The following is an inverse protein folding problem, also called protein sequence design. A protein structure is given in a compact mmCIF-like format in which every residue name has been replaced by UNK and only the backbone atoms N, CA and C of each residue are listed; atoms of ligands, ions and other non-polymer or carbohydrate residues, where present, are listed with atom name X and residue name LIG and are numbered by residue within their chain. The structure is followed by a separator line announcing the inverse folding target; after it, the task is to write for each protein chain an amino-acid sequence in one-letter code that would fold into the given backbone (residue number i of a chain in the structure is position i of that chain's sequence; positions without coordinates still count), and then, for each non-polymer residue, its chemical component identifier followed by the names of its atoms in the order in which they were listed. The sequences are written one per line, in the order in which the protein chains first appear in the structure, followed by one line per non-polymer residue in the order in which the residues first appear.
data_IF_506436973845
#
_entry.id   IF_506436973845
#
_cell.length_a   1.000
_cell.length_b   1.000
_cell.length_c   1.000
_cell.angle_alpha   90.00
_cell.angle_beta   90.00
_cell.angle_gamma   90.00
#
_symmetry.space_group_name_H-M   'P 1'
#
loop_
_entity.id
_entity.type
_entity.pdbx_description
1 polymer ?
#
# COMPACT_ATOMS: atom_id res chain seq x y z
N UNK A 1 -12.05 -39.64 35.59
CA UNK A 1 -13.16 -39.58 35.87
C UNK A 1 -14.19 -38.27 35.77
N UNK A 2 -14.48 -37.67 34.97
CA UNK A 2 -14.96 -36.56 34.42
C UNK A 2 -16.36 -36.67 34.17
N UNK A 3 -17.16 -35.96 35.37
CA UNK A 3 -18.61 -36.50 34.82
C UNK A 3 -19.04 -35.74 34.06
N UNK A 4 -19.53 -36.69 32.86
CA UNK A 4 -20.86 -36.08 32.04
C UNK A 4 -21.64 -35.51 32.60
N UNK A 5 -21.53 -33.95 32.59
CA UNK A 5 -23.19 -33.01 32.81
C UNK A 5 -24.43 -33.20 31.63
N UNK A 6 -25.35 -34.56 32.72
CA UNK A 6 -26.29 -34.51 31.74
C UNK A 6 -26.79 -33.08 30.87
N UNK A 7 -26.97 -33.14 29.68
CA UNK A 7 -27.00 -32.29 28.78
C UNK A 7 -28.81 -31.34 28.83
N UNK A 8 -29.78 -32.02 29.83
CA UNK A 8 -30.89 -32.00 30.79
C UNK A 8 -30.96 -30.97 32.13
N UNK A 9 -30.01 -30.27 32.05
CA UNK A 9 -29.81 -29.66 33.47
C UNK A 9 -29.19 -28.25 33.41
N UNK A 10 -29.09 -27.73 32.41
CA UNK A 10 -28.52 -26.14 31.92
C UNK A 10 -29.56 -25.41 32.97
N UNK A 11 -29.19 -24.73 33.68
CA UNK A 11 -30.11 -23.25 34.10
C UNK A 11 -29.90 -22.32 32.79
N UNK A 12 -30.74 -21.98 32.11
CA UNK A 12 -30.32 -21.08 31.11
C UNK A 12 -30.62 -19.64 31.12
N UNK A 13 -31.45 -19.72 32.58
CA UNK A 13 -31.48 -17.95 33.29
C UNK A 13 -29.81 -18.08 34.10
N UNK A 14 -29.10 -18.57 34.58
CA UNK A 14 -27.52 -18.37 35.12
C UNK A 14 -26.73 -18.53 33.76
N UNK A 15 -26.88 -19.29 32.83
CA UNK A 15 -26.00 -18.99 31.59
C UNK A 15 -25.82 -17.42 30.61
N UNK A 16 -27.75 -17.61 30.73
CA UNK A 16 -27.80 -15.60 29.85
C UNK A 16 -26.78 -14.94 31.37
N UNK A 17 -27.23 -14.72 32.18
CA UNK A 17 -26.13 -13.90 32.89
C UNK A 17 -24.70 -13.87 32.73
N UNK A 18 -24.22 -15.04 33.05
CA UNK A 18 -23.01 -15.47 32.99
C UNK A 18 -22.10 -15.38 31.79
N UNK A 19 -22.66 -15.69 30.38
CA UNK A 19 -22.50 -14.87 29.44
C UNK A 19 -22.56 -13.45 28.90
N UNK A 20 -23.44 -12.84 29.20
CA UNK A 20 -23.60 -11.42 29.52
C UNK A 20 -22.60 -10.65 29.60
N UNK A 21 -21.95 -11.13 30.88
CA UNK A 21 -21.22 -10.58 31.49
C UNK A 21 -19.59 -10.87 31.21
N UNK A 22 -19.42 -11.73 30.66
CA UNK A 22 -18.44 -12.44 30.20
C UNK A 22 -18.35 -11.63 28.73
N UNK A 23 -19.48 -11.38 27.84
CA UNK A 23 -19.68 -10.74 26.84
C UNK A 23 -18.96 -9.35 26.70
N UNK A 24 -19.72 -8.57 27.98
CA UNK A 24 -19.50 -7.24 28.79
C UNK A 24 -17.87 -6.92 29.24
N UNK A 25 -17.35 -7.85 29.51
CA UNK A 25 -15.85 -7.32 29.69
C UNK A 25 -15.16 -6.46 28.84
N UNK A 26 -14.64 -5.07 29.97
CA UNK A 26 -13.44 -4.68 28.67
C UNK A 26 -12.31 -5.18 28.28
N UNK A 27 -12.30 -4.94 27.22
CA UNK A 27 -10.67 -5.50 26.78
C UNK A 27 -10.69 -7.11 26.20
N UNK A 28 -9.71 -7.10 26.21
CA UNK A 28 -9.03 -8.95 25.71
C UNK A 28 -9.49 -9.70 27.32
N UNK A 29 -10.18 -10.57 26.99
CA UNK A 29 -10.79 -11.55 27.90
C UNK A 29 -9.09 -12.26 28.44
N UNK A 30 -9.15 -12.34 30.11
CA UNK A 30 -7.60 -13.36 30.30
C UNK A 30 -8.33 -14.71 30.20
N UNK A 31 -7.20 -15.46 30.41
CA UNK A 31 -7.09 -16.77 29.86
C UNK A 31 -7.77 -17.91 31.34
N UNK A 32 -7.74 -17.09 31.92
CA UNK A 32 -8.15 -17.89 33.93
C UNK A 32 -10.30 -17.46 33.57
N UNK A 33 -10.18 -16.10 33.01
CA UNK A 33 -12.16 -15.92 32.68
C UNK A 33 -12.65 -17.43 31.33
N UNK A 34 -11.93 -16.98 30.77
CA UNK A 34 -12.48 -18.52 29.56
C UNK A 34 -12.26 -19.73 30.29
N UNK A 35 -11.40 -20.05 30.53
CA UNK A 35 -10.97 -21.47 31.33
C UNK A 35 -12.31 -21.89 32.58
N UNK A 36 -12.72 -20.93 32.65
CA UNK A 36 -13.78 -21.02 34.26
C UNK A 36 -14.83 -21.00 33.83
N UNK A 37 -15.26 -20.21 32.66
CA UNK A 37 -16.30 -20.40 31.89
C UNK A 37 -16.86 -21.89 31.09
N UNK A 38 -15.66 -21.96 30.08
CA UNK A 38 -15.88 -23.37 29.58
C UNK A 38 -15.74 -24.93 30.15
N UNK A 39 -15.25 -24.44 31.49
CA UNK A 39 -15.23 -25.38 32.47
C UNK A 39 -16.48 -25.42 33.19
N UNK A 40 -17.66 -25.14 33.03
CA UNK A 40 -19.23 -24.51 33.69
C UNK A 40 -19.70 -24.96 32.37
N UNK A 41 -19.49 -24.47 31.33
CA UNK A 41 -20.15 -24.42 29.94
C UNK A 41 -19.44 -24.80 28.60
N UNK A 42 -18.81 -26.31 28.46
CA UNK A 42 -18.16 -26.87 27.39
C UNK A 42 -19.05 -26.29 25.77
N UNK A 43 -18.44 -26.10 24.61
CA UNK A 43 -18.86 -25.85 23.56
C UNK A 43 -19.95 -26.73 23.50
N UNK A 44 -19.84 -28.32 23.36
CA UNK A 44 -20.72 -29.30 23.07
C UNK A 44 -22.49 -28.65 23.87
N UNK A 45 -22.09 -28.11 24.76
CA UNK A 45 -23.27 -27.58 26.17
C UNK A 45 -23.97 -26.27 25.01
N UNK A 46 -22.88 -25.74 25.03
CA UNK A 46 -23.76 -24.36 24.42
C UNK A 46 -23.97 -23.94 23.10
N UNK A 47 -23.72 -24.94 22.45
CA UNK A 47 -24.03 -25.52 20.98
C UNK A 47 -25.66 -26.01 20.80
N UNK A 48 -25.98 -26.83 22.19
CA UNK A 48 -26.94 -27.90 22.17
C UNK A 48 -28.07 -26.82 22.61
N UNK A 49 -27.77 -25.77 23.65
CA UNK A 49 -28.70 -24.95 24.05
C UNK A 49 -28.59 -23.78 22.72
N UNK A 50 -28.09 -23.18 21.51
CA UNK A 50 -28.02 -22.04 20.52
C UNK A 50 -29.01 -23.33 19.70
N UNK A 51 -29.29 -24.44 19.58
CA UNK A 51 -30.07 -25.27 18.72
C UNK A 51 -31.11 -25.66 18.87
N UNK A 52 -31.56 -25.36 20.50
CA UNK A 52 -33.11 -25.40 21.24
C UNK A 52 -33.62 -24.41 21.41
N UNK A 53 -32.56 -23.11 21.60
CA UNK A 53 -32.93 -21.93 22.75
C UNK A 53 -34.10 -20.86 21.65
N UNK A 54 -35.27 -20.59 21.89
CA UNK A 54 -36.70 -20.04 21.58
C UNK A 54 -35.98 -18.47 21.88
N UNK A 55 -35.62 -18.43 22.65
CA UNK A 55 -35.69 -16.91 23.23
C UNK A 55 -34.07 -15.95 22.53
N UNK A 56 -34.25 -14.86 21.75
CA UNK A 56 -33.52 -14.06 21.12
C UNK A 56 -32.49 -13.91 22.02
N UNK A 57 -32.65 -13.30 23.50
CA UNK A 57 -32.18 -12.74 24.28
C UNK A 57 -30.59 -13.45 24.81
N UNK A 58 -31.49 -15.15 24.90
CA UNK A 58 -30.24 -16.30 25.47
C UNK A 58 -29.18 -16.09 24.29
N UNK A 59 -29.71 -16.64 22.97
CA UNK A 59 -28.75 -16.58 21.51
C UNK A 59 -27.97 -15.60 21.66
N UNK A 60 -28.13 -14.26 21.65
CA UNK A 60 -27.76 -12.88 21.49
C UNK A 60 -26.49 -13.17 22.49
N UNK A 61 -26.60 -13.51 23.61
CA UNK A 61 -25.70 -13.56 25.07
C UNK A 61 -24.69 -14.35 24.41
N UNK A 62 -24.97 -15.77 24.34
CA UNK A 62 -24.06 -16.63 23.91
C UNK A 62 -22.99 -16.60 22.93
N UNK A 63 -24.19 -16.24 21.56
CA UNK A 63 -23.10 -15.66 20.69
C UNK A 63 -21.91 -14.72 20.75
N UNK A 64 -22.06 -13.74 21.68
CA UNK A 64 -21.47 -12.48 21.87
C UNK A 64 -19.94 -13.28 22.81
N UNK A 65 -20.99 -14.08 23.84
CA UNK A 65 -19.70 -14.54 24.41
C UNK A 65 -18.94 -15.49 23.72
N UNK A 66 -19.73 -16.11 23.15
CA UNK A 66 -18.87 -17.23 21.95
C UNK A 66 -17.42 -16.27 21.51
N UNK A 67 -17.85 -15.55 20.40
CA UNK A 67 -17.49 -14.52 19.71
C UNK A 67 -16.19 -14.08 20.26
N UNK A 68 -16.67 -13.42 21.31
CA UNK A 68 -15.18 -13.18 22.30
C UNK A 68 -14.62 -13.94 22.46
N UNK A 69 -14.92 -15.23 23.10
CA UNK A 69 -14.09 -16.45 23.70
C UNK A 69 -13.00 -16.72 22.72
N UNK A 70 -13.66 -16.85 21.30
CA UNK A 70 -12.99 -16.91 20.44
C UNK A 70 -11.53 -15.86 19.72
N UNK A 71 -12.02 -14.84 20.09
CA UNK A 71 -11.22 -13.47 20.07
C UNK A 71 -9.88 -13.73 21.01
N UNK A 72 -10.01 -14.48 22.03
CA UNK A 72 -9.21 -14.14 23.09
C UNK A 72 -7.57 -15.39 22.44
N UNK A 73 -6.35 -14.87 23.03
CA UNK A 73 -5.30 -15.64 22.80
C UNK A 73 -5.35 -17.36 22.73
N UNK A 74 -6.26 -17.44 24.35
CA UNK A 74 -6.94 -19.17 24.34
C UNK A 74 -7.76 -19.93 23.99
N UNK A 75 -8.69 -18.72 23.73
CA UNK A 75 -9.72 -19.13 22.75
C UNK A 75 -9.22 -19.75 21.38
N UNK A 76 -8.56 -19.11 20.50
CA UNK A 76 -8.00 -19.64 19.47
C UNK A 76 -7.26 -21.19 19.36
N UNK A 77 -6.47 -21.86 20.57
CA UNK A 77 -5.76 -22.90 21.06
C UNK A 77 -7.27 -23.71 20.95
N UNK A 78 -8.71 -23.80 21.20
CA UNK A 78 -9.81 -24.56 21.55
C UNK A 78 -10.58 -24.26 20.10
N UNK A 79 -10.11 -23.72 18.59
CA UNK A 79 -11.44 -23.70 17.99
C UNK A 79 -11.35 -24.82 17.20
N UNK A 80 -10.49 -25.77 17.26
CA UNK A 80 -10.40 -27.18 16.97
C UNK A 80 -11.65 -28.01 16.94
N UNK A 81 -11.93 -27.51 18.76
CA UNK A 81 -13.30 -28.10 19.19
C UNK A 81 -14.54 -27.43 18.88
N UNK A 82 -14.52 -26.32 18.40
CA UNK A 82 -15.78 -25.65 17.86
C UNK A 82 -16.32 -25.94 16.48
N UNK A 83 -15.16 -26.87 15.45
CA UNK A 83 -15.07 -26.89 14.31
C UNK A 83 -16.90 -27.83 13.99
N UNK A 84 -17.00 -28.54 15.00
CA UNK A 84 -18.46 -29.91 14.22
C UNK A 84 -19.52 -28.83 14.43
N UNK A 85 -19.38 -28.09 15.02
CA UNK A 85 -20.67 -27.13 15.09
C UNK A 85 -20.84 -25.89 14.14
N UNK A 86 -19.89 -26.01 12.94
CA UNK A 86 -20.05 -24.80 12.40
C UNK A 86 -20.96 -25.05 11.22
N UNK A 87 -20.90 -26.29 10.16
CA UNK A 87 -21.74 -26.68 9.34
C UNK A 87 -23.13 -26.69 9.96
N UNK A 88 -23.41 -27.28 10.99
CA UNK A 88 -24.85 -26.98 11.79
C UNK A 88 -25.21 -25.04 11.87
N UNK A 89 -24.37 -24.82 12.15
CA UNK A 89 -25.24 -23.55 12.91
C UNK A 89 -24.90 -22.29 11.76
N UNK A 90 -24.85 -22.94 10.67
CA UNK A 90 -24.70 -21.92 8.98
C UNK A 90 -25.53 -22.07 8.32
N UNK A 91 -26.44 -23.43 8.96
CA UNK A 91 -28.06 -23.77 8.43
C UNK A 91 -28.63 -23.59 9.13
N UNK A 92 -28.39 -23.06 10.54
CA UNK A 92 -29.70 -22.38 11.86
C UNK A 92 -30.66 -21.28 11.06
N UNK A 93 -31.98 -21.15 11.52
CA UNK A 93 -32.98 -20.33 11.41
C UNK A 93 -32.10 -19.14 11.82
N UNK A 94 -31.26 -19.01 13.32
CA UNK A 94 -31.21 -17.76 13.41
C UNK A 94 -30.26 -16.82 12.58
N UNK A 95 -29.90 -15.57 12.52
CA UNK A 95 -28.87 -15.13 11.76
C UNK A 95 -27.70 -14.77 12.44
N UNK A 96 -27.73 -14.82 14.08
CA UNK A 96 -26.82 -14.50 14.91
C UNK A 96 -26.20 -15.59 14.96
N UNK A 97 -26.69 -16.96 14.75
CA UNK A 97 -26.33 -18.10 14.76
C UNK A 97 -25.36 -18.93 13.58
N UNK A 98 -25.98 -18.33 12.30
CA UNK A 98 -25.76 -18.14 11.22
C UNK A 98 -24.12 -17.50 11.20
N UNK A 99 -24.32 -15.92 11.42
CA UNK A 99 -22.93 -15.11 12.15
C UNK A 99 -21.87 -15.40 12.72
N UNK A 100 -21.95 -16.20 13.64
CA UNK A 100 -21.31 -17.00 14.85
C UNK A 100 -20.51 -18.08 13.69
N UNK A 101 -21.33 -18.76 12.89
CA UNK A 101 -20.48 -20.29 12.11
C UNK A 101 -19.72 -19.46 11.02
N UNK A 102 -19.90 -18.74 10.31
CA UNK A 102 -19.12 -17.57 9.82
C UNK A 102 -18.24 -16.72 10.56
N UNK A 103 -18.55 -16.77 11.34
CA UNK A 103 -16.89 -16.41 12.60
C UNK A 103 -15.74 -17.09 12.95
N UNK A 104 -16.44 -18.61 12.84
CA UNK A 104 -15.84 -19.63 13.47
C UNK A 104 -15.05 -20.39 11.77
N UNK A 105 -16.00 -20.31 11.02
CA UNK A 105 -15.14 -20.76 10.12
C UNK A 105 -14.40 -19.67 9.46
N UNK A 106 -14.06 -18.18 9.51
CA UNK A 106 -13.41 -16.96 9.38
C UNK A 106 -11.90 -17.19 10.19
N UNK A 107 -12.28 -17.56 11.34
CA UNK A 107 -11.08 -17.90 11.99
C UNK A 107 -10.34 -19.63 11.62
N UNK A 108 -11.13 -20.95 11.41
CA UNK A 108 -10.12 -21.97 11.07
C UNK A 108 -10.22 -22.21 9.42
N UNK A 109 -11.18 -21.37 8.43
CA UNK A 109 -10.60 -22.16 7.10
C UNK A 109 -11.24 -23.45 6.69
N UNK A 110 -11.91 -23.79 8.09
CA UNK A 110 -12.68 -25.17 7.87
C UNK A 110 -13.87 -25.20 6.97
N UNK A 111 -14.34 -24.80 5.79
CA UNK A 111 -14.76 -25.52 4.58
C UNK A 111 -14.51 -25.15 3.66
N UNK A 112 -13.05 -25.24 3.45
CA UNK A 112 -12.27 -25.43 2.32
C UNK A 112 -13.11 -25.29 0.81
N UNK A 113 -14.11 -25.84 0.84
CA UNK A 113 -15.10 -25.91 -0.37
C UNK A 113 -16.08 -25.27 -0.01
N UNK A 114 -16.58 -24.66 0.53
CA UNK A 114 -17.88 -23.89 1.09
C UNK A 114 -17.48 -22.47 0.71
N UNK A 115 -15.93 -22.14 0.90
CA UNK A 115 -15.38 -20.19 0.83
C UNK A 115 -15.28 -20.57 -0.98
N UNK A 116 -14.54 -21.96 -1.33
CA UNK A 116 -14.69 -21.76 -3.05
C UNK A 116 -15.90 -21.46 -3.79
N UNK A 117 -17.05 -22.33 -2.99
CA UNK A 117 -18.55 -22.48 -3.74
C UNK A 117 -19.14 -21.25 -3.46
N UNK A 118 -18.88 -20.27 -2.45
CA UNK A 118 -19.20 -18.83 -2.14
C UNK A 118 -18.58 -18.02 -2.92
N UNK A 119 -17.53 -18.48 -3.21
CA UNK A 119 -16.85 -17.52 -4.52
C UNK A 119 -16.97 -17.52 -5.91
N UNK A 120 -17.57 -18.89 -6.01
CA UNK A 120 -18.34 -19.37 -7.72
C UNK A 120 -19.68 -19.09 -7.45
N UNK A 121 -20.09 -19.72 -6.50
CA UNK A 121 -21.94 -19.71 -7.05
C UNK A 121 -22.58 -18.53 -6.34
N UNK A 122 -21.53 -17.64 -5.39
CA UNK A 122 -22.28 -16.52 -4.19
C UNK A 122 -22.85 -15.38 -5.60
N UNK A 123 -24.00 -14.79 -4.70
CA UNK A 123 -23.88 -13.31 -5.80
C UNK A 123 -23.03 -12.70 -5.62
N UNK A 124 -22.54 -11.82 -6.54
CA UNK A 124 -22.00 -10.31 -6.78
C UNK A 124 -21.00 -10.02 -5.55
N UNK A 125 -21.73 -9.52 -4.31
CA UNK A 125 -21.96 -9.12 -3.33
C UNK A 125 -20.76 -10.33 -2.16
N UNK A 126 -21.43 -11.49 -2.59
CA UNK A 126 -20.71 -12.57 -1.60
C UNK A 126 -19.41 -13.05 -2.19
N UNK A 127 -19.61 -12.79 -3.04
CA UNK A 127 -18.08 -13.40 -3.99
C UNK A 127 -16.89 -12.67 -3.81
N UNK A 128 -17.21 -11.39 -3.43
CA UNK A 128 -16.55 -10.18 -3.22
C UNK A 128 -15.66 -10.63 -1.61
N UNK A 129 -16.72 -10.76 -0.53
CA UNK A 129 -16.76 -11.23 0.69
C UNK A 129 -16.18 -12.19 0.70
N UNK A 130 -16.47 -13.32 0.07
CA UNK A 130 -15.61 -14.31 -0.14
C UNK A 130 -13.64 -14.57 -0.08
N UNK A 131 -14.36 -13.74 -1.08
CA UNK A 131 -12.52 -13.28 -2.26
C UNK A 131 -12.08 -11.96 -1.22
N UNK A 132 -12.28 -11.34 -0.45
CA UNK A 132 -11.64 -10.44 0.49
C UNK A 132 -11.45 -11.10 1.72
N UNK A 133 -11.91 -11.87 1.99
CA UNK A 133 -11.67 -13.15 3.39
C UNK A 133 -11.01 -13.63 3.22
N UNK A 134 -10.90 -14.17 2.00
CA UNK A 134 -9.65 -15.35 1.69
C UNK A 134 -8.57 -14.20 1.55
N UNK A 135 -8.48 -13.16 1.36
CA UNK A 135 -6.72 -12.57 1.05
C UNK A 135 -6.60 -12.40 2.33
N UNK A 136 -7.52 -12.21 3.20
CA UNK A 136 -7.15 -11.87 5.08
C UNK A 136 -7.09 -12.60 5.34
N UNK A 137 -7.26 -14.07 5.05
CA UNK A 137 -7.08 -15.35 6.24
C UNK A 137 -5.08 -15.54 5.02
N UNK A 138 -5.16 -15.48 3.84
CA UNK A 138 -4.00 -15.73 3.36
C UNK A 138 -2.84 -14.68 4.10
N UNK A 139 -2.88 -13.49 4.81
CA UNK A 139 -2.26 -12.66 5.32
C UNK A 139 -1.84 -12.54 6.82
N UNK A 140 -2.36 -13.76 7.53
CA UNK A 140 -2.13 -14.33 8.50
C UNK A 140 -0.79 -15.18 9.36
N UNK A 141 -0.80 -16.31 8.36
CA UNK A 141 0.41 -16.99 8.21
C UNK A 141 0.44 -18.02 7.16
N UNK A 142 1.92 -18.60 7.07
CA UNK A 142 2.34 -19.67 6.05
C UNK A 142 1.06 -20.74 6.25
N UNK A 143 0.90 -21.29 7.24
CA UNK A 143 -0.06 -22.25 7.38
C UNK A 143 -1.63 -22.14 6.89
N UNK A 144 -1.82 -20.72 7.38
CA UNK A 144 -3.15 -20.13 6.47
C UNK A 144 -3.21 -20.21 4.79
N UNK A 145 -2.07 -19.59 4.68
CA UNK A 145 -1.51 -19.10 3.35
C UNK A 145 -1.55 -20.49 2.18
N UNK A 146 -0.84 -21.34 2.84
CA UNK A 146 -1.46 -22.73 2.39
C UNK A 146 -2.67 -23.40 2.31
N UNK A 147 -3.28 -23.52 3.83
CA UNK A 147 -4.59 -23.57 3.27
C UNK A 147 -6.06 -23.10 2.15
N UNK A 148 -5.22 -21.77 2.45
CA UNK A 148 -5.55 -20.99 1.35
C UNK A 148 -5.91 -21.32 -0.25
N UNK A 149 -4.82 -21.75 -0.51
CA UNK A 149 -4.19 -22.18 -1.61
C UNK A 149 -4.65 -23.62 -1.96
N UNK A 150 -4.43 -24.55 -1.11
CA UNK A 150 -5.42 -25.98 -1.56
C UNK A 150 -6.82 -25.66 -1.33
N UNK A 151 -7.68 -24.49 -1.15
CA UNK A 151 -9.20 -24.38 -1.41
C UNK A 151 -8.93 -24.06 -2.63
N UNK A 152 -8.27 -23.98 -3.64
CA UNK A 152 -8.33 -23.44 -5.16
C UNK A 152 -8.97 -22.09 -5.37
N UNK A 153 -9.13 -20.93 -4.21
CA UNK A 153 -10.20 -19.70 -4.62
C UNK A 153 -8.91 -19.11 -5.57
N UNK A 154 -7.71 -19.26 -5.72
CA UNK A 154 -6.53 -18.79 -6.55
C UNK A 154 -6.93 -19.28 -8.23
N UNK A 155 -7.41 -20.60 -8.17
CA UNK A 155 -7.91 -20.33 -9.54
C UNK A 155 -9.00 -19.97 -9.99
N UNK A 156 -9.95 -19.64 -9.13
CA UNK A 156 -11.34 -18.79 -9.38
C UNK A 156 -11.06 -17.56 -9.65
N UNK A 157 -10.16 -16.96 -8.81
CA UNK A 157 -9.52 -15.24 -9.11
C UNK A 157 -8.78 -15.07 -10.85
N UNK A 158 -7.69 -16.47 -11.32
CA UNK A 158 -7.20 -16.28 -12.49
C UNK A 158 -8.62 -16.61 -13.27
N UNK A 159 -9.59 -17.44 -13.02
CA UNK A 159 -10.63 -17.31 -14.16
C UNK A 159 -11.62 -16.54 -14.31
N UNK A 160 -11.64 -15.46 -12.99
CA UNK A 160 -12.42 -14.15 -12.93
C UNK A 160 -11.45 -13.35 -13.88
N UNK A 161 -10.03 -13.10 -13.71
CA UNK A 161 -9.55 -12.28 -14.87
C UNK A 161 -9.47 -12.22 -15.79
N UNK A 162 -9.70 -13.94 -16.28
CA UNK A 162 -9.48 -13.98 -17.83
C UNK A 162 -10.46 -13.90 -18.41
N UNK A 163 -12.01 -13.78 -17.58
CA UNK A 163 -12.95 -13.39 -17.89
C UNK A 163 -13.07 -12.01 -18.73
N UNK A 164 -13.09 -11.51 -19.62
CA UNK A 164 -12.90 -10.03 -20.88
C UNK A 164 -14.33 -9.30 -20.65
N UNK A 165 -15.74 -10.37 -20.38
CA UNK A 165 -16.90 -9.93 -20.46
C UNK A 165 -17.09 -9.56 -19.23
N UNK A 166 -16.42 -9.64 -17.92
CA UNK A 166 -16.86 -9.00 -16.77
C UNK A 166 -15.51 -7.91 -16.34
N UNK A 167 -15.93 -6.84 -16.78
CA UNK A 167 -14.47 -6.13 -16.21
C UNK A 167 -14.95 -5.58 -14.87
N UNK A 168 -15.89 -5.57 -14.12
CA UNK A 168 -16.13 -5.81 -13.15
C UNK A 168 -15.71 -6.83 -11.99
N UNK A 169 -15.70 -8.07 -12.45
CA UNK A 169 -15.14 -9.18 -11.85
C UNK A 169 -13.71 -8.89 -12.39
N UNK A 170 -13.04 -8.83 -12.94
CA UNK A 170 -11.42 -8.71 -13.08
C UNK A 170 -11.17 -7.57 -12.30
N UNK A 171 -12.09 -6.29 -11.95
CA UNK A 171 -11.41 -5.22 -11.14
C UNK A 171 -11.53 -5.54 -9.81
N UNK A 172 -12.61 -6.22 -9.26
CA UNK A 172 -12.60 -7.01 -8.04
C UNK A 172 -11.36 -7.93 -7.73
N UNK A 173 -11.52 -9.11 -8.53
CA UNK A 173 -9.92 -10.14 -8.57
C UNK A 173 -8.95 -9.08 -8.40
N UNK A 174 -8.39 -8.28 -9.01
CA UNK A 174 -7.49 -6.97 -9.07
C UNK A 174 -7.51 -6.65 -7.55
N UNK A 175 -8.35 -6.47 -7.32
CA UNK A 175 -8.06 -5.66 -5.91
C UNK A 175 -7.90 -6.46 -4.51
N UNK A 176 -8.32 -7.82 -4.77
CA UNK A 176 -8.24 -8.95 -3.66
C UNK A 176 -6.46 -9.29 -4.18
N UNK A 177 -5.94 -9.09 -5.56
CA UNK A 177 -4.40 -9.53 -5.67
C UNK A 177 -3.90 -8.44 -5.41
N UNK A 178 -4.09 -7.28 -5.16
CA UNK A 178 -3.75 -5.70 -4.90
C UNK A 178 -3.53 -6.20 -2.97
N UNK A 179 -4.54 -6.57 -2.22
CA UNK A 179 -4.47 -7.04 -0.87
C UNK A 179 -3.56 -7.87 -0.79
N UNK A 180 -3.82 -8.98 -1.52
CA UNK A 180 -2.46 -9.89 -0.90
C UNK A 180 -0.88 -10.16 -1.44
N UNK A 181 -0.74 -8.92 -2.76
CA UNK A 181 0.31 -8.74 -3.17
C UNK A 181 1.05 -7.92 -1.73
N UNK A 182 0.97 -6.71 -0.72
CA UNK A 182 0.89 -6.06 0.09
C UNK A 182 1.51 -6.82 1.39
N UNK A 183 1.16 -8.25 1.53
CA UNK A 183 1.42 -9.52 2.43
C UNK A 183 2.72 -10.07 1.90
N UNK A 184 3.88 -10.07 2.45
CA UNK A 184 4.96 -10.84 2.18
C UNK A 184 4.90 -12.09 1.70
N UNK A 185 3.57 -12.87 2.49
CA UNK A 185 2.92 -14.59 2.39
C UNK A 185 2.32 -14.35 0.88
N UNK A 186 1.56 -13.80 1.08
CA UNK A 186 0.57 -13.50 -0.31
C UNK A 186 1.47 -12.94 -1.75
N UNK A 187 2.74 -12.32 -1.59
CA UNK A 187 3.80 -11.67 -2.74
C UNK A 187 4.26 -12.89 -3.28
N UNK A 188 5.24 -13.67 -2.23
CA UNK A 188 5.43 -14.69 -2.38
C UNK A 188 4.73 -16.36 -2.95
N UNK A 189 3.13 -16.49 -2.95
CA UNK A 189 2.36 -17.04 -3.65
C UNK A 189 2.13 -16.86 -4.89
N UNK A 190 2.12 -15.53 -5.09
CA UNK A 190 1.73 -14.95 -6.56
C UNK A 190 2.85 -14.56 -7.31
N UNK A 191 3.69 -14.85 -6.61
CA UNK A 191 5.28 -14.92 -7.67
C UNK A 191 5.41 -16.42 -7.95
N UNK A 192 5.00 -17.04 -7.49
CA UNK A 192 5.25 -19.46 -7.70
C UNK A 192 4.73 -19.45 -8.52
N UNK A 193 3.61 -18.50 -9.56
CA UNK A 193 3.23 -19.21 -10.75
C UNK A 193 3.73 -17.68 -12.35
N UNK A 194 2.77 -18.10 -12.68
CA UNK A 194 2.71 -16.91 -13.91
C UNK A 194 2.15 -15.76 -13.90
N UNK A 195 1.91 -15.39 -13.04
CA UNK A 195 0.88 -14.17 -12.73
C UNK A 195 1.89 -13.30 -13.24
N UNK A 196 3.06 -13.03 -12.89
CA UNK A 196 4.14 -11.61 -13.36
C UNK A 196 4.22 -11.93 -15.09
N UNK A 197 4.38 -12.67 -15.73
CA UNK A 197 3.89 -12.53 -17.23
C UNK A 197 2.55 -12.22 -17.58
N UNK A 198 1.80 -12.73 -17.25
CA UNK A 198 -0.27 -11.86 -17.21
C UNK A 198 -0.11 -11.10 -16.97
N UNK A 199 0.54 -10.68 -15.46
CA UNK A 199 0.39 -8.44 -15.44
C UNK A 199 1.48 -8.39 -16.86
N UNK A 200 2.34 -8.21 -17.06
CA UNK A 200 3.32 -7.86 -17.82
C UNK A 200 2.44 -8.03 -19.26
N UNK A 201 1.73 -8.48 -19.76
CA UNK A 201 0.59 -9.10 -20.62
C UNK A 201 -0.40 -7.86 -20.98
N UNK A 202 -0.71 -7.69 -19.27
CA UNK A 202 -2.21 -7.16 -19.31
C UNK A 202 -1.65 -5.66 -19.91
N UNK A 203 -0.60 -5.12 -18.93
CA UNK A 203 0.56 -3.76 -18.81
C UNK A 203 0.01 -3.32 -20.22
N UNK A 204 1.01 -4.22 -21.20
CA UNK A 204 1.63 -3.84 -22.41
C UNK A 204 0.63 -3.82 -23.28
N UNK A 205 -0.25 -4.68 -23.49
CA UNK A 205 -2.11 -4.98 -24.22
C UNK A 205 -2.60 -3.70 -24.61
N UNK A 206 -2.65 -2.66 -25.50
CA UNK A 206 -3.36 -1.97 -26.09
C UNK A 206 -5.08 -2.19 -26.21
N UNK A 207 -5.37 -3.52 -26.57
CA UNK A 207 -6.24 -4.11 -26.94
C UNK A 207 -7.08 -3.70 -25.01
N UNK A 208 -6.66 -4.23 -24.25
CA UNK A 208 -6.84 -4.17 -23.06
C UNK A 208 -7.53 -3.28 -22.57
N UNK A 209 -8.33 -3.61 -21.72
CA UNK A 209 -9.52 -2.03 -20.91
C UNK A 209 -8.05 -0.89 -20.32
N UNK A 210 -8.45 0.18 -19.85
CA UNK A 210 -7.61 0.90 -19.57
C UNK A 210 -7.54 0.71 -18.11
N UNK A 211 -8.46 0.71 -17.34
CA UNK A 211 -8.44 0.21 -16.24
C UNK A 211 -8.48 -1.03 -15.50
N UNK A 212 -8.04 -2.26 -16.22
CA UNK A 212 -7.11 -3.67 -16.34
C UNK A 212 -5.81 -2.93 -16.06
N UNK A 213 -5.50 -2.41 -16.62
CA UNK A 213 -4.07 -2.11 -16.96
C UNK A 213 -3.62 -1.23 -15.41
N UNK A 214 -4.76 -0.54 -15.21
CA UNK A 214 -4.19 0.54 -14.41
C UNK A 214 -3.85 -0.35 -12.73
N UNK A 215 -4.95 -1.01 -12.94
CA UNK A 215 -5.35 -2.07 -11.71
C UNK A 215 -4.01 -3.21 -11.66
N UNK A 216 -4.12 -3.49 -12.92
CA UNK A 216 -2.23 -4.49 -13.37
C UNK A 216 -0.73 -3.68 -12.35
N UNK A 217 -0.75 -2.62 -12.98
CA UNK A 217 0.15 -1.77 -12.51
C UNK A 217 0.35 -1.95 -11.03
N UNK A 218 -0.79 -1.25 -10.42
CA UNK A 218 -1.01 -1.34 -8.98
C UNK A 218 -0.69 -2.66 -8.00
N UNK A 219 -1.09 -3.33 -8.84
CA UNK A 219 -0.20 -5.09 -8.08
C UNK A 219 0.78 -5.11 -8.46
N UNK A 220 1.40 -5.14 -9.26
CA UNK A 220 3.06 -5.13 -9.91
C UNK A 220 3.65 -4.00 -8.86
N UNK A 221 2.86 -3.08 -8.84
CA UNK A 221 4.17 -1.87 -8.01
C UNK A 221 4.30 -2.67 -6.85
N UNK A 222 3.03 -2.77 -5.93
CA UNK A 222 3.02 -3.66 -4.24
C UNK A 222 4.06 -5.02 -4.56
N UNK A 223 3.97 -5.69 -5.26
CA UNK A 223 4.95 -7.28 -5.79
C UNK A 223 6.46 -6.76 -5.59
N UNK A 224 7.05 -5.77 -6.18
CA UNK A 224 8.35 -5.24 -6.72
C UNK A 224 9.32 -5.61 -5.28
N UNK A 225 8.95 -5.17 -3.67
CA UNK A 225 9.59 -6.01 -2.74
C UNK A 225 10.16 -7.10 -2.74
N UNK A 226 9.13 -8.09 -2.88
CA UNK A 226 9.46 -10.11 -3.52
C UNK A 226 9.75 -10.18 -4.63
N UNK A 227 9.70 -9.56 -5.77
CA UNK A 227 10.14 -10.15 -6.93
C UNK A 227 11.65 -9.93 -7.16
N UNK A 228 11.93 -11.08 -8.28
CA UNK A 228 13.00 -11.39 -8.46
C UNK A 228 13.23 -10.30 -9.46
N UNK A 229 14.95 -9.78 -9.89
CA UNK A 229 15.21 -8.45 -10.43
C UNK A 229 14.85 -9.00 -11.74
N UNK A 230 15.27 -9.90 -12.65
CA UNK A 230 14.65 -10.12 -13.99
C UNK A 230 13.14 -10.12 -14.21
N UNK A 231 12.40 -10.19 -13.36
CA UNK A 231 10.75 -10.24 -13.60
C UNK A 231 10.46 -8.42 -12.88
N UNK A 232 11.06 -8.18 -11.82
CA UNK A 232 11.15 -6.57 -11.89
C UNK A 232 11.18 -5.46 -13.00
N UNK A 233 12.60 -6.13 -14.01
CA UNK A 233 13.09 -5.67 -15.20
C UNK A 233 11.62 -5.45 -16.21
N UNK A 234 11.30 -6.73 -16.53
CA UNK A 234 10.19 -6.75 -17.46
C UNK A 234 9.03 -5.62 -17.19
N UNK A 235 8.58 -6.05 -15.49
CA UNK A 235 7.69 -5.06 -15.44
C UNK A 235 7.37 -3.82 -15.49
N UNK A 236 8.70 -2.68 -15.54
CA UNK A 236 9.22 -1.38 -15.37
C UNK A 236 9.09 -1.40 -16.69
N UNK A 237 9.82 -2.68 -18.23
CA UNK A 237 9.56 -2.14 -18.75
C UNK A 237 8.47 -1.72 -19.77
N UNK A 238 7.79 -2.96 -19.11
CA UNK A 238 6.05 -2.37 -19.38
C UNK A 238 5.80 -1.70 -19.27
N UNK A 239 5.43 -1.43 -18.14
CA UNK A 239 4.85 0.69 -17.79
C UNK A 239 5.46 1.30 -18.38
N UNK A 240 6.69 1.11 -18.63
CA UNK A 240 7.49 2.26 -19.67
C UNK A 240 7.21 2.64 -20.56
N UNK A 241 6.77 1.47 -21.80
CA UNK A 241 6.02 1.61 -22.84
C UNK A 241 4.77 1.64 -22.55
N UNK A 242 4.05 1.89 -21.65
CA UNK A 242 2.49 1.96 -21.37
C UNK A 242 2.59 3.66 -21.99
N UNK A 243 3.52 4.07 -20.99
CA UNK A 243 3.72 5.21 -20.63
C UNK A 243 3.52 6.44 -22.18
N UNK A 244 5.26 5.91 -22.59
CA UNK A 244 5.35 6.16 -23.99
C UNK A 244 4.23 5.74 -25.54
N UNK A 245 3.23 5.05 -24.84
CA UNK A 245 2.35 5.07 -25.67
C UNK A 245 0.91 5.97 -25.66
N UNK A 246 0.67 6.35 -24.53
CA UNK A 246 -0.13 6.92 -23.59
C UNK A 246 0.44 8.96 -23.79
N UNK A 247 1.44 9.04 -23.94
CA UNK A 247 2.36 10.32 -24.37
C UNK A 247 2.42 10.37 -25.97
N UNK A 248 1.94 9.58 -26.70
CA UNK A 248 2.40 9.35 -28.39
C UNK A 248 0.77 9.98 -28.62
N UNK A 249 -0.53 9.18 -27.91
CA UNK A 249 -1.90 9.07 -27.96
C UNK A 249 -2.25 10.60 -27.51
N UNK A 250 -1.04 11.46 -26.34
CA UNK A 250 -1.54 12.35 -26.18
C UNK A 250 -1.13 13.68 -26.76
N UNK A 251 0.23 13.44 -27.90
CA UNK A 251 0.63 13.87 -28.98
C UNK A 251 -0.23 14.20 -29.76
N UNK A 252 -0.60 12.95 -30.50
CA UNK A 252 -1.27 13.01 -31.69
C UNK A 252 -2.91 13.79 -31.39
N UNK A 253 -3.38 13.71 -30.23
CA UNK A 253 -4.68 14.68 -29.61
C UNK A 253 -5.87 13.83 -29.62
N UNK A 254 -5.62 11.84 -29.54
CA UNK A 254 -6.12 11.11 -29.83
C UNK A 254 -6.77 10.70 -28.54
N UNK A 255 -7.97 9.51 -27.84
CA UNK A 255 -8.93 9.68 -26.79
C UNK A 255 -7.17 8.66 -25.74
N UNK A 256 -6.73 9.22 -24.73
CA UNK A 256 -6.32 8.42 -23.37
C UNK A 256 -6.89 8.61 -22.36
N UNK A 257 -6.55 7.59 -21.44
CA UNK A 257 -6.90 7.94 -19.95
C UNK A 257 -6.12 8.38 -19.30
N UNK A 258 -6.49 9.31 -18.73
CA UNK A 258 -5.47 10.22 -17.39
C UNK A 258 -5.47 9.23 -16.40
N UNK A 259 -5.93 8.50 -15.94
CA UNK A 259 -5.88 7.69 -14.66
C UNK A 259 -4.87 6.50 -15.24
N UNK A 260 -4.76 5.84 -16.43
CA UNK A 260 -3.76 5.04 -17.08
C UNK A 260 -2.53 5.74 -16.70
N UNK A 261 -2.61 6.78 -16.74
CA UNK A 261 -1.12 7.73 -16.81
C UNK A 261 -0.67 7.92 -15.18
N UNK A 262 -1.56 8.42 -14.36
CA UNK A 262 -1.69 8.46 -13.13
C UNK A 262 -0.78 6.98 -12.19
N UNK A 263 -1.78 6.37 -12.88
CA UNK A 263 -1.17 4.81 -12.01
C UNK A 263 -0.10 4.24 -12.69
N UNK A 264 0.12 4.69 -13.84
CA UNK A 264 1.72 4.10 -14.21
C UNK A 264 2.58 5.11 -13.76
N UNK A 265 2.74 6.07 -13.50
CA UNK A 265 3.37 7.17 -12.41
C UNK A 265 3.84 6.73 -11.30
N UNK A 266 2.54 6.57 -10.69
CA UNK A 266 2.50 6.02 -9.30
C UNK A 266 3.49 4.69 -9.09
N UNK A 267 2.70 3.41 -10.17
CA UNK A 267 4.18 2.38 -9.76
C UNK A 267 5.31 2.29 -9.77
N UNK A 268 5.74 3.08 -11.27
CA UNK A 268 7.12 3.50 -10.99
C UNK A 268 7.73 4.37 -10.27
N UNK A 269 6.73 5.08 -9.39
CA UNK A 269 7.27 5.86 -8.08
C UNK A 269 7.33 4.70 -7.11
N UNK A 270 6.41 3.78 -6.83
CA UNK A 270 5.96 2.81 -5.62
C UNK A 270 7.67 1.95 -5.94
N UNK A 271 8.17 1.78 -6.74
CA UNK A 271 9.24 1.00 -7.41
C UNK A 271 10.63 2.18 -7.28
N UNK A 272 10.95 3.21 -7.38
CA UNK A 272 11.46 4.13 -7.02
C UNK A 272 12.38 4.25 -5.32
N UNK A 273 10.80 3.85 -4.92
CA UNK A 273 10.71 4.04 -2.89
C UNK A 273 12.06 3.33 -2.33
N UNK A 274 12.39 2.50 -3.30
CA UNK A 274 13.98 1.82 -2.46
C UNK A 274 15.02 2.22 -3.57
N UNK A 275 15.99 2.36 -2.88
CA UNK A 275 17.57 2.76 -3.55
C UNK A 275 17.97 1.51 -4.84
N UNK A 276 17.70 0.39 -4.78
CA UNK A 276 17.81 -0.76 -5.48
C UNK A 276 17.29 -0.36 -7.39
N UNK A 277 15.55 -0.08 -6.69
CA UNK A 277 14.83 0.18 -7.81
C UNK A 277 14.87 1.25 -8.38
N UNK A 278 14.88 2.46 -7.92
CA UNK A 278 15.23 3.76 -8.08
C UNK A 278 16.00 3.79 -9.35
N UNK A 279 18.02 2.97 -8.72
CA UNK A 279 18.87 2.79 -9.62
C UNK A 279 18.55 2.16 -11.53
N UNK A 280 18.11 1.08 -10.77
CA UNK A 280 17.22 0.28 -12.07
C UNK A 280 16.49 0.98 -12.98
N UNK A 281 15.74 1.80 -12.60
CA UNK A 281 14.22 2.93 -13.26
C UNK A 281 15.27 3.94 -14.15
N UNK A 282 16.84 4.25 -13.51
CA UNK A 282 17.46 5.21 -13.92
C UNK A 282 18.29 4.81 -15.02
N UNK A 283 18.91 3.42 -15.00
CA UNK A 283 19.53 3.03 -15.89
C UNK A 283 19.09 2.51 -16.68
N UNK A 284 17.75 2.00 -16.75
CA UNK A 284 17.10 0.99 -17.66
C UNK A 284 17.11 1.95 -18.96
N UNK A 285 18.13 1.10 -20.45
CA UNK A 285 18.07 1.40 -21.22
C UNK A 285 18.56 3.27 -21.84
N UNK A 286 18.26 3.03 -22.81
CA UNK A 286 18.47 4.33 -24.17
C UNK A 286 17.62 5.83 -23.55
N UNK A 287 16.45 5.24 -23.02
CA UNK A 287 15.34 5.93 -23.09
C UNK A 287 14.72 5.21 -21.21
N UNK A 288 15.02 5.62 -20.11
CA UNK A 288 14.61 5.21 -19.44
C UNK A 288 13.41 5.77 -19.18
N UNK A 289 12.38 4.75 -18.16
CA UNK A 289 11.01 4.99 -17.63
C UNK A 289 10.85 5.91 -16.45
N UNK A 290 12.47 6.10 -16.07
CA UNK A 290 12.36 7.41 -15.33
C UNK A 290 12.04 8.61 -15.97
N UNK A 291 12.46 8.93 -17.11
CA UNK A 291 12.05 10.25 -17.85
C UNK A 291 11.24 10.58 -18.28
N UNK A 292 10.04 9.85 -18.30
CA UNK A 292 8.46 9.71 -18.22
C UNK A 292 7.75 10.88 -16.54
N UNK A 293 8.25 10.19 -15.71
CA UNK A 293 8.05 10.83 -14.16
C UNK A 293 8.79 12.12 -14.08
N UNK A 294 10.17 12.42 -14.34
CA UNK A 294 10.50 13.73 -14.59
C UNK A 294 9.96 14.72 -15.51
N UNK A 295 9.57 13.83 -16.53
CA UNK A 295 8.87 15.00 -17.62
C UNK A 295 7.29 15.80 -16.91
N UNK A 296 6.81 14.31 -16.30
CA UNK A 296 5.65 14.93 -15.66
C UNK A 296 5.41 15.96 -14.22
N UNK A 297 6.99 15.23 -13.66
CA UNK A 297 7.22 16.54 -12.38
C UNK A 297 6.85 17.90 -12.39
N UNK A 298 7.56 18.08 -13.93
CA UNK A 298 7.29 19.68 -13.77
C UNK A 298 6.59 20.40 -14.87
N UNK A 299 5.51 19.30 -14.80
CA UNK A 299 4.54 19.84 -15.30
C UNK A 299 3.24 20.13 -14.31
N UNK A 300 2.18 20.68 -13.93
CA UNK A 300 1.15 20.37 -12.84
C UNK A 300 0.84 19.46 -13.05
N UNK A 301 1.14 18.36 -12.94
CA UNK A 301 0.80 16.94 -12.61
C UNK A 301 1.10 16.10 -11.55
N UNK A 302 0.21 16.34 -10.48
CA UNK A 302 0.42 15.92 -8.77
C UNK A 302 0.86 14.63 -8.90
N UNK A 303 0.96 13.44 -9.72
CA UNK A 303 1.02 11.89 -10.05
C UNK A 303 2.74 11.93 -10.05
N UNK A 304 3.07 13.04 -10.95
CA UNK A 304 4.59 13.09 -11.63
C UNK A 304 5.27 13.61 -10.51
N UNK A 305 5.24 14.33 -9.75
CA UNK A 305 5.67 15.00 -8.44
C UNK A 305 6.12 14.16 -7.37
N UNK A 306 4.62 13.76 -6.84
CA UNK A 306 5.17 12.45 -6.16
C UNK A 306 5.86 11.50 -6.83
N UNK A 307 5.70 10.81 -7.53
CA UNK A 307 6.19 10.00 -8.27
C UNK A 307 8.10 9.94 -8.16
N UNK A 308 8.37 11.39 -8.91
CA UNK A 308 9.93 11.97 -8.80
C UNK A 308 9.89 12.05 -7.22
N UNK A 309 9.22 12.52 -6.08
CA UNK A 309 10.24 12.96 -4.76
C UNK A 309 10.58 10.98 -3.79
N UNK A 310 9.55 10.24 -4.62
CA UNK A 310 9.72 8.80 -4.52
C UNK A 310 11.12 8.31 -4.88
N UNK A 311 11.16 8.77 -6.22
CA UNK A 311 12.69 8.19 -6.77
C UNK A 311 13.55 8.88 -6.42
N UNK A 312 13.62 9.92 -5.91
CA UNK A 312 14.29 10.90 -5.39
C UNK A 312 14.87 10.83 -3.50
N UNK A 313 14.10 9.61 -3.65
CA UNK A 313 14.52 9.33 -2.00
C UNK A 313 13.67 9.87 -0.60
N UNK A 314 12.12 10.23 -1.12
CA UNK A 314 11.27 10.77 0.21
C UNK A 314 10.75 9.93 1.17
N UNK A 315 10.96 8.48 0.69
CA UNK A 315 10.87 7.50 1.62
C UNK A 315 11.96 6.88 2.17
N UNK A 316 13.43 7.24 1.60
CA UNK A 316 14.34 5.66 1.59
C UNK A 316 15.09 6.23 2.96
N UNK A 317 15.67 5.97 3.62
CA UNK A 317 16.65 6.13 4.76
C UNK A 317 18.12 6.81 4.13
N UNK A 318 18.40 6.10 3.27
CA UNK A 318 19.76 6.18 2.60
C UNK A 318 19.16 7.03 1.34
N UNK A 319 18.87 8.20 0.97
CA UNK A 319 18.68 9.31 0.56
C UNK A 319 18.98 9.22 -1.06
N UNK A 320 20.73 9.29 -0.92
CA UNK A 320 21.60 9.20 -1.93
C UNK A 320 21.55 7.83 -3.44
N UNK A 321 21.49 8.00 -4.11
CA UNK A 321 22.04 6.78 -5.26
C UNK A 321 22.96 6.09 -5.11
N UNK A 322 23.83 5.51 -6.15
CA UNK A 322 25.02 5.57 -6.66
C UNK A 322 25.04 6.99 -7.47
N UNK A 323 27.02 6.51 -8.08
CA UNK A 323 27.43 7.87 -8.35
C UNK A 323 26.24 8.05 -10.16
N UNK A 324 26.93 6.95 -10.71
CA UNK A 324 26.00 7.10 -12.16
C UNK A 324 24.29 7.14 -11.80
N UNK A 325 23.56 6.99 -11.34
CA UNK A 325 22.14 7.15 -11.53
C UNK A 325 22.38 8.24 -10.54
N UNK A 326 22.74 9.01 -9.66
CA UNK A 326 22.84 10.86 -9.69
C UNK A 326 23.08 11.43 -10.76
N UNK A 327 23.88 11.19 -11.69
CA UNK A 327 24.19 11.63 -12.62
C UNK A 327 23.37 11.65 -13.71
N UNK A 328 22.76 10.60 -13.93
CA UNK A 328 21.57 10.45 -14.88
C UNK A 328 20.27 11.29 -14.25
N UNK A 329 19.47 11.29 -13.08
CA UNK A 329 18.80 11.88 -12.36
C UNK A 329 18.92 13.30 -12.46
N UNK A 330 20.39 13.71 -12.17
CA UNK A 330 20.90 15.14 -12.45
C UNK A 330 20.16 15.87 -13.93
N UNK A 331 21.33 14.98 -15.15
CA UNK A 331 21.20 15.07 -16.34
C UNK A 331 19.30 15.20 -16.46
N UNK A 332 18.49 14.10 -16.42
CA UNK A 332 17.21 14.23 -16.80
C UNK A 332 16.35 15.20 -15.64
N UNK A 333 16.51 15.77 -15.29
CA UNK A 333 15.76 16.74 -14.30
C UNK A 333 16.11 18.00 -15.00
N UNK A 334 17.36 18.55 -15.29
CA UNK A 334 17.77 19.73 -16.33
C UNK A 334 17.09 19.70 -17.53
N UNK A 335 17.44 18.73 -18.60
CA UNK A 335 16.57 17.94 -19.51
C UNK A 335 15.24 18.56 -19.59
N UNK A 336 14.70 17.72 -18.87
CA UNK A 336 13.24 19.10 -18.83
C UNK A 336 12.95 19.63 -18.23
N UNK A 337 13.76 20.61 -17.93
CA UNK A 337 13.44 22.46 -17.54
C UNK A 337 14.15 22.78 -18.11
N UNK A 338 15.11 22.04 -19.65
CA UNK A 338 15.81 22.83 -20.46
C UNK A 338 14.14 22.82 -21.44
N UNK A 339 13.10 22.06 -21.81
CA UNK A 339 12.09 21.91 -21.92
C UNK A 339 11.41 22.70 -22.01
N UNK A 340 11.52 23.18 -20.57
CA UNK A 340 10.16 23.66 -19.94
C UNK A 340 10.41 25.36 -20.36
N UNK A 341 9.61 25.85 -20.29
CA UNK A 341 9.47 27.31 -20.33
C UNK A 341 9.91 28.37 -19.32
N UNK A 342 10.08 27.77 -18.23
CA UNK A 342 10.96 28.43 -17.01
C UNK A 342 12.23 28.46 -16.44
N UNK A 343 13.04 28.23 -17.77
CA UNK A 343 14.43 27.94 -17.85
C UNK A 343 14.87 27.61 -16.85
N UNK A 344 15.08 27.72 -15.69
CA UNK A 344 15.80 27.41 -13.76
C UNK A 344 14.74 26.45 -13.34
N UNK A 345 15.73 25.55 -12.47
CA UNK A 345 14.96 24.15 -11.91
C UNK A 345 14.19 25.33 -10.67
N UNK A 346 14.79 25.97 -9.88
CA UNK A 346 13.72 27.06 -8.79
C UNK A 346 12.72 27.56 -9.67
N UNK A 347 13.02 28.36 -10.78
CA UNK A 347 11.62 29.31 -11.30
C UNK A 347 10.67 28.10 -11.21
N UNK A 348 11.07 26.66 -12.08
CA UNK A 348 9.98 25.58 -12.01
C UNK A 348 8.96 25.30 -10.51
N UNK A 349 10.21 25.33 -9.51
CA UNK A 349 9.80 24.70 -8.45
C UNK A 349 8.74 25.88 -7.81
N UNK A 350 9.24 27.07 -8.08
CA UNK A 350 8.29 28.24 -7.13
C UNK A 350 7.03 28.54 -8.03
N UNK A 351 7.17 28.44 -9.70
CA UNK A 351 5.59 28.12 -10.34
C UNK A 351 4.69 26.95 -9.89
N UNK A 352 4.92 25.57 -9.38
CA UNK A 352 4.74 24.71 -8.96
C UNK A 352 3.93 25.15 -7.77
N UNK A 353 4.79 25.56 -6.73
CA UNK A 353 4.31 25.98 -5.10
C UNK A 353 3.24 26.96 -5.24
N UNK A 354 3.24 27.78 -6.22
CA UNK A 354 2.39 28.56 -6.21
C UNK A 354 0.80 28.79 -7.29
N UNK A 355 0.92 27.03 -7.46
CA UNK A 355 -0.85 26.81 -8.05
C UNK A 355 -1.50 26.29 -7.18
N UNK A 356 -1.55 25.48 -6.53
CA UNK A 356 -2.78 24.79 -5.04
C UNK A 356 -2.03 24.17 -4.19
N UNK A 357 -2.38 24.07 -3.20
CA UNK A 357 -2.18 23.22 -2.02
C UNK A 357 -1.65 22.43 -2.05
N UNK A 358 -2.10 21.40 -2.68
CA UNK A 358 -1.98 19.69 -3.04
C UNK A 358 -0.26 19.63 -3.71
N UNK A 359 -0.60 20.65 -4.78
CA UNK A 359 0.96 20.71 -5.69
C UNK A 359 1.69 21.15 -4.62
N UNK A 360 1.79 22.16 -3.65
CA UNK A 360 2.65 22.68 -2.69
C UNK A 360 3.19 21.70 -2.24
N UNK A 361 2.48 20.59 -1.53
CA UNK A 361 2.79 19.66 -0.39
C UNK A 361 3.54 18.79 -1.34
N UNK A 362 3.17 18.43 -2.55
CA UNK A 362 3.37 17.54 -3.21
C UNK A 362 5.74 18.19 -3.89
N UNK A 363 5.66 19.11 -4.06
CA UNK A 363 6.89 19.95 -4.37
C UNK A 363 7.41 20.01 -2.95
N UNK A 364 6.84 20.36 -1.62
CA UNK A 364 7.98 20.13 -0.48
C UNK A 364 8.53 18.51 -0.08
N UNK A 365 7.21 17.90 -0.54
CA UNK A 365 8.01 16.61 -0.24
C UNK A 365 9.15 16.08 -1.44
N UNK A 366 9.27 16.76 -3.22
CA UNK A 366 10.20 16.53 -3.66
C UNK A 366 11.35 17.20 -3.30
N UNK A 367 11.23 18.43 -2.92
CA UNK A 367 12.49 19.61 -2.22
C UNK A 367 13.08 18.74 -1.51
N UNK A 368 12.65 18.51 -0.38
CA UNK A 368 13.46 17.81 0.97
C UNK A 368 14.67 16.66 0.39
N UNK A 369 14.47 15.56 -0.07
CA UNK A 369 15.41 14.60 -0.77
C UNK A 369 16.11 15.33 -1.43
N UNK A 370 15.94 16.39 -2.85
CA UNK A 370 16.01 17.14 -3.68
C UNK A 370 17.30 18.26 -2.63
N UNK A 371 17.24 18.72 -2.11
CA UNK A 371 18.22 19.66 -1.43
C UNK A 371 19.09 18.59 -0.79
N UNK A 372 19.14 17.24 -0.32
CA UNK A 372 20.30 16.96 -0.17
C UNK A 372 21.36 16.39 -1.06
N UNK A 373 21.23 16.95 -2.05
CA UNK A 373 22.03 16.92 -3.53
C UNK A 373 22.82 18.17 -3.49
N UNK A 374 23.77 18.48 -3.92
CA UNK A 374 24.63 19.80 -3.79
C UNK A 374 24.60 20.38 -4.69
N UNK A 375 24.27 20.01 -5.70
CA UNK A 375 24.06 20.52 -7.09
C UNK A 375 22.62 21.65 -6.84
N UNK A 376 21.37 20.85 -6.56
CA UNK A 376 19.98 21.26 -6.59
C UNK A 376 20.31 22.26 -5.18
N UNK A 377 20.97 21.67 -4.21
CA UNK A 377 21.00 23.05 -2.85
C UNK A 377 21.72 24.07 -3.60
N UNK A 378 22.46 24.42 -4.10
CA UNK A 378 22.91 25.39 -5.16
C UNK A 378 22.37 26.34 -6.37
N UNK A 379 21.32 25.70 -6.39
CA UNK A 379 20.51 25.83 -7.63
C UNK A 379 19.03 26.56 -6.92
N UNK A 380 18.70 26.06 -5.36
CA UNK A 380 17.65 26.34 -4.71
C UNK A 380 18.28 27.71 -3.73
N UNK A 381 19.30 27.37 -3.37
CA UNK A 381 19.66 28.96 -2.48
C UNK A 381 20.03 30.11 -2.99
N UNK A 382 20.30 29.90 -4.34
CA UNK A 382 20.68 31.01 -5.59
C UNK A 382 19.26 31.98 -6.18
N UNK A 383 18.21 31.61 -5.95
CA UNK A 383 16.65 32.31 -5.89
C UNK A 383 15.83 32.85 -4.95
N UNK A 384 16.45 33.92 -4.68
CA UNK A 384 15.75 34.61 -3.71
C UNK A 384 14.50 34.51 -3.47
N UNK A 385 13.69 34.62 -4.78
CA UNK A 385 12.21 34.37 -4.32
C UNK A 385 11.60 32.78 -4.16
N UNK A 386 12.33 32.00 -4.32
CA UNK A 386 12.04 30.79 -3.88
C UNK A 386 12.26 30.87 -2.53
N UNK A 387 13.61 30.62 -1.91
CA UNK A 387 13.64 30.90 -0.45
C UNK A 387 12.89 31.93 0.41
N UNK A 388 12.31 33.11 -0.28
CA UNK A 388 11.71 33.68 0.94
C UNK A 388 10.11 32.89 0.79
N UNK A 389 10.06 32.58 -0.53
CA UNK A 389 8.42 31.65 -0.48
C UNK A 389 8.43 30.55 0.69
N UNK A 390 9.37 29.86 0.63
CA UNK A 390 9.26 28.34 1.19
C UNK A 390 9.64 28.87 2.60
N UNK A 391 9.98 29.58 3.45
CA UNK A 391 10.35 30.25 4.58
C UNK A 391 9.73 31.23 5.30
N UNK A 392 8.14 31.68 4.38
CA UNK A 392 6.94 32.39 4.73
C UNK A 392 6.15 31.14 5.23
N UNK A 393 6.16 31.18 6.60
CA UNK A 393 5.13 30.38 7.28
C UNK A 393 3.89 30.81 7.51
N UNK A 394 3.29 32.14 6.78
CA UNK A 394 2.01 32.68 6.78
C UNK A 394 1.15 31.70 5.43
N UNK A 395 1.85 31.29 4.71
CA UNK A 395 1.28 30.73 2.93
C UNK A 395 0.40 29.39 3.22
N UNK A 396 1.41 28.61 4.41
CA UNK A 396 0.55 27.39 5.02
C UNK A 396 -0.83 27.60 5.55
N UNK A 397 -1.76 27.47 5.29
CA UNK A 397 -2.89 26.55 6.34
C UNK A 397 -3.19 25.45 6.61
N UNK A 398 -2.28 24.70 5.79
CA UNK A 398 -2.37 23.00 5.68
C UNK A 398 -1.29 22.70 7.01
N UNK A 399 -2.09 21.61 7.81
CA UNK A 399 -1.14 21.02 9.13
C UNK A 399 0.26 20.58 8.48
N UNK A 400 0.36 19.66 7.19
CA UNK A 400 1.08 18.95 6.20
C UNK A 400 1.78 19.97 5.72
N UNK A 401 1.59 20.72 5.16
CA UNK A 401 2.24 21.93 4.50
C UNK A 401 3.06 22.59 5.39
N UNK A 402 2.36 22.98 7.00
CA UNK A 402 2.66 23.77 8.26
C UNK A 402 4.09 22.73 8.28
N UNK A 403 4.00 21.71 8.85
CA UNK A 403 4.97 20.48 9.08
C UNK A 403 6.41 20.85 8.26
N UNK A 404 6.14 20.25 7.26
CA UNK A 404 7.04 20.82 6.04
C UNK A 404 7.72 21.94 5.69
N UNK A 405 7.25 23.33 5.91
CA UNK A 405 7.29 24.27 5.57
C UNK A 405 8.95 24.23 7.02
N UNK A 406 8.20 23.86 8.03
CA UNK A 406 8.62 24.23 9.52
C UNK A 406 9.77 23.18 10.16
N UNK A 407 9.01 22.01 9.18
CA UNK A 407 10.47 20.74 10.19
C UNK A 407 10.71 20.03 9.03
N UNK A 408 10.59 20.13 7.53
CA UNK A 408 11.82 19.59 6.64
C UNK A 408 12.97 20.48 6.87
N UNK A 409 14.09 20.00 6.67
CA UNK A 409 15.43 20.33 6.78
C UNK A 409 16.00 21.76 6.85
N UNK A 410 14.94 23.06 6.72
CA UNK A 410 14.94 24.22 6.66
C UNK A 410 15.38 25.18 7.31
N UNK A 411 15.41 24.23 8.57
CA UNK A 411 16.23 24.74 10.03
C UNK A 411 17.61 25.44 10.04
N UNK A 412 18.21 24.79 9.01
CA UNK A 412 19.32 25.20 9.11
C UNK A 412 19.89 25.99 7.64
N UNK A 413 18.74 25.98 6.64
CA UNK A 413 18.83 27.05 5.73
C UNK A 413 18.05 28.64 6.19
N UNK A 414 17.79 28.50 7.01
CA UNK A 414 17.37 29.71 8.50
C UNK A 414 18.49 30.27 8.63
N UNK A 415 19.59 29.59 8.93
CA UNK A 415 20.61 29.72 9.80
C UNK A 415 21.74 30.17 8.95
N UNK A 416 21.72 30.35 7.88
CA UNK A 416 23.03 30.31 6.53
C UNK A 416 22.82 31.58 6.16
N UNK A 417 21.69 31.90 6.07
CA UNK A 417 21.26 32.97 4.96
C UNK A 417 21.39 34.26 5.52
N UNK A 418 21.64 34.70 6.57
CA UNK A 418 21.98 35.53 7.49
C UNK A 418 23.68 36.04 8.00
N UNK A 419 24.33 35.09 7.61
CA UNK A 419 26.30 35.53 7.41
C UNK A 419 26.16 35.82 5.98
N UNK A 420 26.09 36.87 5.01
CA UNK A 420 26.66 37.27 3.89
C UNK A 420 27.80 37.37 4.81
N UNK A 421 29.17 36.82 3.96
CA UNK A 421 30.65 36.95 4.00
C UNK A 421 31.14 35.97 5.02
N UNK A 422 30.95 34.85 4.28
CA UNK A 422 31.47 33.34 4.90
C UNK A 422 31.17 31.96 4.25
N UNK A 423 31.52 31.45 3.21
CA UNK A 423 30.59 30.15 3.00
C UNK A 423 31.36 29.07 3.73
N UNK A 424 31.09 28.65 4.61
CA UNK A 424 30.71 27.31 5.34
C UNK A 424 29.33 26.42 5.01
N UNK A 425 28.82 25.65 4.25
CA UNK A 425 28.21 24.87 4.10
C UNK A 425 27.56 23.65 5.30
N UNK A 426 26.88 24.03 6.51
CA UNK A 426 27.08 23.22 7.26
C UNK A 426 25.51 22.46 7.33
N UNK A 427 25.58 21.12 7.04
CA UNK A 427 24.17 20.48 7.40
C UNK A 427 24.28 19.44 7.77
N UNK A 428 23.60 19.28 8.97
CA UNK A 428 23.49 17.67 9.92
C UNK A 428 22.44 17.44 9.12
N UNK A 429 22.64 16.22 8.42
CA UNK A 429 21.69 14.98 8.44
C UNK A 429 21.24 14.36 9.38
N UNK A 430 19.75 14.10 9.69
CA UNK A 430 18.80 13.08 10.68
C UNK A 430 20.10 11.98 11.60
N UNK A 431 21.16 11.53 11.22
CA UNK A 431 21.74 10.84 11.51
C UNK A 431 23.31 11.62 11.88
N UNK A 432 23.45 12.56 12.40
CA UNK A 432 24.48 13.47 13.11
C UNK A 432 26.02 13.42 12.11
N UNK A 433 25.89 13.13 10.64
CA UNK A 433 26.81 12.82 10.32
C UNK A 433 27.34 14.33 9.62
N UNK A 434 28.52 14.69 10.01
CA UNK A 434 29.47 15.75 9.71
C UNK A 434 29.52 15.97 8.31
N UNK A 435 29.31 16.82 7.11
CA UNK A 435 29.94 16.81 5.48
C UNK A 435 30.80 18.11 5.96
N UNK A 436 31.65 17.98 6.22
CA UNK A 436 32.78 19.04 6.02
C UNK A 436 33.29 19.36 4.84
N UNK A 437 33.26 20.76 4.04
CA UNK A 437 33.85 21.08 2.76
C UNK A 437 35.17 22.06 2.81
N UNK A 438 36.05 21.25 3.02
CA UNK A 438 37.35 21.99 3.04
C UNK A 438 38.11 22.63 1.54
N UNK A 439 37.33 23.56 1.17
CA UNK A 439 37.56 24.46 -0.06
C UNK A 439 36.73 25.69 0.13
N UNK A 440 37.48 26.84 -0.47
CA UNK A 440 36.49 28.19 -0.51
C UNK A 440 36.11 27.95 -2.07
N UNK A 441 34.68 28.55 -2.31
CA UNK A 441 33.98 28.84 -3.67
C UNK A 441 34.50 29.85 -4.15
N UNK A 442 35.94 30.31 -4.48
CA UNK A 442 36.46 30.97 -5.37
C UNK A 442 37.06 30.67 -6.41
N UNK A 443 36.91 29.49 -7.16
CA UNK A 443 37.08 29.12 -8.06
C UNK A 443 36.42 28.00 -9.35
N UNK A 444 35.53 28.51 -9.77
CA UNK A 444 34.24 28.53 -10.72
C UNK A 444 33.75 29.70 -11.63
N UNK A 445 34.40 30.79 -12.09
CA UNK A 445 33.98 31.60 -13.10
C UNK A 445 33.89 31.11 -14.70
N UNK A 446 32.78 30.87 -14.73
CA UNK A 446 31.91 30.53 -16.10
C UNK A 446 32.71 31.56 -16.75
N UNK A 447 34.03 31.63 -17.49
CA UNK A 447 34.35 31.89 -18.67
C UNK A 447 33.87 31.30 -19.87
N UNK A 448 31.84 32.05 -20.16
CA UNK A 448 31.65 32.05 -21.76
C UNK A 448 32.29 32.97 -22.15
N UNK A 449 33.31 32.32 -23.19
CA UNK A 449 33.83 33.76 -24.42
C UNK A 449 33.15 32.94 -25.75
N UNK A 450 32.29 33.94 -26.38
CA UNK A 450 32.04 34.25 -27.76
C UNK A 450 32.97 34.19 -28.57
N UNK A 451 33.27 32.97 -29.35
CA UNK A 451 34.14 33.04 -30.31
C UNK A 451 33.29 32.56 -31.32
#
# INVERSE_FOLDING_TARGET
MVGMMAIDSVDTNLLLVEASNLAAHPGALPESSVSDFLAKYPFPVLFSVLSTAETPELVSAIVNAVEKILQSPFGHSMLIGVLPYANAGLNAGSPQIRRLACFSEIIFGASQNSLKELAIHGSSLVQIRALSLAARIFGLSDVAAAAVQTSGILFVLEGQLKNSSDTLAQLNAFEILSELAETPTGARLLLAGTFVSQLVFWIQNAEVDSMVRSRSMQVASRLIKTISEPDALQIIDAIGNCLGRVENLARSSERWDKDEKDAALDALGQIGSFSHGAQVLLLRGARPPALYVVHSAFKPELAGIHALALIAGSEREDVLLNEQAENVLRDLIFDAIHVSSQKTLSNSLLHLLKQTAELREAVYRLLVPLASRTWCLLEVSSNDGLVDFIVDARIESSKQGSYFSLHGSWQELKFNAHHRHGMEARLLCCSGHRIETSHPVSAWRYTGKAE
#
